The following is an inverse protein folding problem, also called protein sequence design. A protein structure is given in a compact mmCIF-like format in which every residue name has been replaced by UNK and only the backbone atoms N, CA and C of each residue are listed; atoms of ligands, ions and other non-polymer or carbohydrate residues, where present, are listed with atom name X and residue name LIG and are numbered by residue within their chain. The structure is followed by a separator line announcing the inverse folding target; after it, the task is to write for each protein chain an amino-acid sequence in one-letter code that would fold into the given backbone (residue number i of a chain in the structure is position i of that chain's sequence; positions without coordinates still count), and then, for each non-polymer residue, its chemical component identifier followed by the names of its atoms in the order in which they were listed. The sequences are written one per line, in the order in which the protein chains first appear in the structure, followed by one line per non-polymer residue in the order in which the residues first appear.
data_IF_458662903339
#
_entry.id   IF_458662903339
#
_cell.length_a   1.000
_cell.length_b   1.000
_cell.length_c   1.000
_cell.angle_alpha   90.00
_cell.angle_beta   90.00
_cell.angle_gamma   90.00
#
_symmetry.space_group_name_H-M   'P 1'
#
loop_
_entity.id
_entity.type
_entity.pdbx_description
1 polymer ?
#
# COMPACT_ATOMS: atom_id res chain seq x y z
N UNK A 1 8.29 -37.16 -6.19
CA UNK A 1 6.79 -36.64 -5.58
C UNK A 1 6.84 -35.92 -3.72
N UNK A 2 7.01 -34.47 -4.27
CA UNK A 2 7.56 -33.77 -2.79
C UNK A 2 6.07 -33.25 -2.47
N UNK A 3 5.39 -33.68 -1.14
CA UNK A 3 4.17 -33.17 -0.54
C UNK A 3 4.07 -31.47 -0.88
N UNK A 4 3.17 -31.37 -1.69
CA UNK A 4 2.78 -30.54 -1.35
C UNK A 4 2.11 -29.74 0.05
N UNK A 5 2.69 -29.62 0.66
CA UNK A 5 2.44 -28.26 2.16
C UNK A 5 1.42 -27.68 1.61
N UNK A 6 0.35 -28.04 2.47
CA UNK A 6 -0.95 -26.92 2.08
C UNK A 6 -0.73 -25.42 2.37
N UNK A 7 -0.63 -24.44 1.70
CA UNK A 7 -0.10 -23.55 1.65
C UNK A 7 -1.75 -22.34 1.86
N UNK A 8 -1.72 -22.82 3.38
CA UNK A 8 -3.61 -21.91 3.36
C UNK A 8 -3.27 -20.68 2.65
N UNK A 9 -3.99 -20.21 1.64
CA UNK A 9 -4.12 -18.90 0.79
C UNK A 9 -4.27 -17.83 2.36
N UNK A 10 -2.94 -16.73 2.06
CA UNK A 10 -2.91 -15.76 2.85
C UNK A 10 -4.01 -15.05 2.43
N UNK A 11 -4.77 -14.64 3.16
CA UNK A 11 -5.98 -12.65 3.22
C UNK A 11 -5.11 -12.12 2.51
N UNK A 12 -6.18 -11.58 1.27
CA UNK A 12 -5.64 -10.53 0.42
C UNK A 12 -5.58 -9.44 1.40
N UNK A 13 -6.37 -8.97 2.05
CA UNK A 13 -6.30 -7.25 2.75
C UNK A 13 -4.47 -7.32 3.57
N UNK A 14 -5.07 -8.14 4.27
CA UNK A 14 -4.35 -8.66 5.21
C UNK A 14 -2.35 -8.77 4.71
N UNK A 15 -2.46 -9.23 3.63
CA UNK A 15 -1.44 -9.23 3.08
C UNK A 15 -0.73 -7.75 2.24
N UNK A 16 -1.68 -7.16 1.91
CA UNK A 16 -1.48 -5.40 1.14
C UNK A 16 -1.51 -4.62 2.69
N UNK A 17 -2.00 -4.78 3.45
CA UNK A 17 -1.92 -3.98 4.77
C UNK A 17 -0.14 -4.18 5.31
N UNK A 18 -0.17 -5.49 5.21
CA UNK A 18 1.36 -5.90 5.75
C UNK A 18 2.50 -5.26 4.31
N UNK A 19 1.87 -4.70 3.55
CA UNK A 19 3.12 -4.32 2.28
C UNK A 19 3.83 -5.76 1.77
N UNK A 20 3.11 -7.05 1.48
CA UNK A 20 3.56 -7.82 0.81
C UNK A 20 3.43 -8.13 -0.32
N UNK A 21 3.81 -8.76 -1.56
CA UNK A 21 3.63 -9.19 -2.63
C UNK A 21 2.53 -9.87 -2.80
N UNK A 22 1.49 -8.76 -3.85
CA UNK A 22 0.35 -9.12 -4.53
C UNK A 22 0.05 -10.50 -5.28
N UNK A 23 1.12 -11.34 -5.68
CA UNK A 23 0.49 -12.45 -6.35
C UNK A 23 0.73 -13.38 -5.42
N UNK A 24 2.08 -13.62 -4.52
CA UNK A 24 2.71 -14.89 -4.05
C UNK A 24 2.35 -14.89 -2.86
N UNK A 25 1.77 -13.39 -1.94
CA UNK A 25 1.25 -13.00 -0.46
C UNK A 25 2.46 -13.01 0.83
N UNK A 26 3.46 -13.42 -0.18
CA UNK A 26 4.26 -13.57 0.87
C UNK A 26 5.84 -13.15 1.33
N UNK A 27 6.48 -12.50 -0.10
CA UNK A 27 7.69 -11.80 -0.28
C UNK A 27 7.27 -10.19 0.12
N UNK A 28 8.29 -9.24 0.63
CA UNK A 28 8.67 -8.26 1.41
C UNK A 28 8.58 -7.55 -0.15
N UNK A 29 8.01 -6.27 -0.38
CA UNK A 29 7.22 -5.10 -1.35
C UNK A 29 8.98 -4.36 -1.05
N UNK A 30 8.70 -3.62 0.20
CA UNK A 30 10.07 -3.01 0.84
C UNK A 30 11.24 -2.85 1.50
N UNK A 31 12.22 -2.71 0.69
CA UNK A 31 13.75 -3.00 1.46
C UNK A 31 13.61 -3.07 3.20
N UNK A 32 13.20 -2.13 3.77
CA UNK A 32 13.06 -1.95 5.30
C UNK A 32 11.71 -2.13 5.79
N UNK A 33 11.10 -2.73 6.71
CA UNK A 33 10.21 -2.80 7.43
C UNK A 33 9.87 -1.86 8.37
N UNK A 34 10.78 -0.78 8.99
CA UNK A 34 9.84 0.26 9.46
C UNK A 34 9.79 1.52 8.59
N UNK A 35 8.42 1.72 8.66
CA UNK A 35 7.74 2.79 7.71
C UNK A 35 8.35 4.13 8.12
N UNK A 36 9.21 4.28 9.31
CA UNK A 36 9.44 5.85 9.73
C UNK A 36 11.25 5.54 9.51
N UNK A 37 11.85 4.90 9.05
CA UNK A 37 13.28 5.05 8.72
C UNK A 37 13.65 5.28 7.48
N UNK A 38 14.62 6.42 7.04
CA UNK A 38 15.31 6.69 6.14
C UNK A 38 15.26 5.54 5.42
N UNK A 39 14.77 6.00 3.88
CA UNK A 39 14.45 5.52 2.85
C UNK A 39 13.38 4.25 2.98
N UNK A 40 12.31 4.81 3.81
CA UNK A 40 11.39 3.50 3.87
C UNK A 40 10.17 3.19 2.66
N UNK A 41 10.65 4.40 1.28
CA UNK A 41 9.67 4.35 0.85
C UNK A 41 10.25 3.22 -0.70
N UNK A 42 11.61 3.06 -0.12
CA UNK A 42 12.53 2.08 -1.10
C UNK A 42 11.69 0.61 -1.30
N UNK A 43 11.60 -0.14 -2.47
CA UNK A 43 10.97 -1.01 -2.69
C UNK A 43 11.69 -2.09 -2.99
N UNK A 44 11.79 -3.23 -3.59
CA UNK A 44 12.73 -4.22 -3.80
C UNK A 44 12.36 -4.10 -5.70
N UNK A 45 13.09 -4.16 -6.35
CA UNK A 45 13.02 -4.41 -7.96
C UNK A 45 12.55 -5.40 -7.93
N UNK A 46 12.10 -6.67 -7.78
CA UNK A 46 11.62 -8.10 -8.11
C UNK A 46 11.32 -8.64 -6.64
N UNK A 47 10.46 -9.46 -6.56
CA UNK A 47 9.59 -9.78 -5.01
C UNK A 47 10.77 -11.48 -5.11
N UNK A 48 11.52 -11.27 -4.07
CA UNK A 48 12.54 -12.60 -3.54
C UNK A 48 11.95 -14.27 -3.81
N UNK A 49 10.21 -14.26 -3.59
CA UNK A 49 9.92 -15.15 -3.49
C UNK A 49 9.22 -15.93 -4.90
N UNK A 50 8.55 -14.97 -5.51
CA UNK A 50 8.12 -15.86 -6.58
C UNK A 50 8.51 -14.18 -8.17
N UNK A 51 9.83 -13.84 -7.68
CA UNK A 51 10.53 -13.01 -9.20
C UNK A 51 9.84 -11.80 -9.61
N UNK A 52 8.44 -11.62 -9.47
CA UNK A 52 7.58 -10.80 -9.90
C UNK A 52 8.41 -9.04 -9.76
N UNK A 53 8.25 -8.55 -10.61
CA UNK A 53 8.67 -7.18 -10.80
C UNK A 53 7.76 -5.88 -9.92
N UNK A 54 8.12 -5.80 -9.12
CA UNK A 54 7.18 -4.51 -8.13
C UNK A 54 6.95 -3.17 -8.99
N UNK A 55 7.87 -2.63 -9.87
CA UNK A 55 7.64 -1.37 -10.92
C UNK A 55 7.47 -2.03 -12.30
N UNK A 56 6.17 -1.67 -12.51
CA UNK A 56 6.02 -2.37 -13.85
C UNK A 56 5.88 -1.31 -15.32
N UNK A 57 6.10 0.10 -15.04
CA UNK A 57 6.14 1.01 -16.10
C UNK A 57 7.01 2.09 -15.39
N UNK A 58 7.80 3.22 -16.23
CA UNK A 58 8.38 4.27 -15.43
C UNK A 58 6.96 5.29 -14.96
N UNK A 59 7.28 5.32 -13.38
CA UNK A 59 6.05 6.66 -12.95
C UNK A 59 4.50 5.43 -13.07
N UNK A 60 4.85 4.67 -12.93
CA UNK A 60 3.95 3.76 -12.68
C UNK A 60 3.08 3.96 -11.16
N UNK A 61 3.42 4.70 -9.82
CA UNK A 61 3.00 4.79 -8.66
C UNK A 61 2.51 6.35 -8.58
N UNK A 62 2.40 7.55 -10.06
CA UNK A 62 2.09 8.32 -9.77
C UNK A 62 0.47 8.12 -9.13
N UNK A 63 0.03 6.95 -9.68
CA UNK A 63 -2.09 6.46 -9.27
C UNK A 63 -1.99 6.35 -7.94
N UNK A 64 -0.72 6.05 -7.13
CA UNK A 64 -1.13 5.72 -5.86
C UNK A 64 -1.50 6.97 -4.77
N UNK A 65 -1.38 8.46 -5.75
CA UNK A 65 -1.87 9.32 -4.93
C UNK A 65 -3.10 9.71 -4.99
N UNK A 66 -3.94 9.32 -5.82
CA UNK A 66 -5.44 9.18 -5.56
C UNK A 66 -5.84 8.08 -4.24
N UNK A 67 -5.32 6.82 -4.48
CA UNK A 67 -5.47 5.81 -3.42
C UNK A 67 -4.82 6.20 -2.27
N UNK A 68 -3.71 7.34 -1.91
CA UNK A 68 -3.36 7.94 -0.19
C UNK A 68 -4.48 8.68 -0.07
N UNK A 69 -5.00 9.44 -0.94
CA UNK A 69 -5.95 10.71 -0.85
C UNK A 69 -7.37 10.03 -0.12
N UNK A 70 -7.70 8.84 -0.88
CA UNK A 70 -8.93 8.22 -0.31
C UNK A 70 -8.70 7.59 0.57
N UNK A 71 -7.49 7.06 1.19
CA UNK A 71 -7.30 5.88 2.46
C UNK A 71 -7.04 7.45 3.77
N UNK A 72 -6.25 8.56 3.54
CA UNK A 72 -6.43 9.60 4.34
C UNK A 72 -7.83 10.58 4.46
N UNK A 73 -8.98 10.57 3.81
CA UNK A 73 -10.21 11.24 3.66
C UNK A 73 -11.04 9.96 4.52
N UNK A 74 -10.99 8.28 4.21
CA UNK A 74 -11.47 8.25 4.93
C UNK A 74 -11.04 7.71 6.46
N UNK A 75 -9.51 8.04 6.63
CA UNK A 75 -9.66 7.91 8.22
C UNK A 75 -10.12 9.35 8.50
N UNK A 76 -9.82 10.64 8.33
CA UNK A 76 -11.14 11.41 8.82
C UNK A 76 -12.74 11.26 8.78
N UNK A 77 -12.90 10.37 8.06
CA UNK A 77 -14.37 10.44 8.33
C UNK A 77 -14.94 9.30 9.21
N UNK A 78 -14.04 8.35 9.63
CA UNK A 78 -13.66 6.92 10.52
C UNK A 78 -13.56 8.51 12.06
N UNK A 79 -12.89 8.81 11.75
CA UNK A 79 -12.59 9.68 13.25
C UNK A 79 -13.71 10.59 13.52
N UNK A 80 -13.87 11.26 12.65
CA UNK A 80 -14.90 12.04 12.85
C UNK A 80 -16.36 11.28 13.18
N UNK A 81 -16.92 10.50 12.74
CA UNK A 81 -18.08 10.00 13.07
C UNK A 81 -18.02 9.22 13.90
N UNK A 82 -16.39 8.51 14.53
CA UNK A 82 -16.14 7.88 15.86
C UNK A 82 -16.42 9.04 16.85
N UNK A 83 -15.98 10.06 17.08
CA UNK A 83 -15.88 11.14 17.97
C UNK A 83 -17.19 11.75 18.29
N UNK A 84 -18.01 12.01 17.02
CA UNK A 84 -19.46 12.26 16.83
C UNK A 84 -20.07 11.38 17.68
N UNK A 85 -19.99 9.90 17.79
CA UNK A 85 -20.66 8.65 18.73
C UNK A 85 -20.68 8.49 19.84
N UNK A 86 -19.34 9.27 20.36
CA UNK A 86 -18.59 9.08 21.58
C UNK A 86 -18.94 10.34 22.55
N UNK A 87 -18.42 11.47 22.18
CA UNK A 87 -18.51 12.53 22.62
C UNK A 87 -19.79 13.58 22.08
N UNK A 88 -20.20 13.74 21.33
CA UNK A 88 -21.19 14.46 20.78
C UNK A 88 -20.36 15.92 20.06
N UNK A 89 -20.82 16.31 18.86
CA UNK A 89 -20.39 17.39 18.49
C UNK A 89 -21.78 18.78 18.81
N UNK A 90 -21.16 19.63 19.58
CA UNK A 90 -21.78 20.82 19.91
C UNK A 90 -21.32 22.27 18.66
N UNK A 91 -22.03 23.06 18.29
CA UNK A 91 -21.59 23.55 17.25
C UNK A 91 -21.06 25.27 18.13
N UNK A 92 -21.30 25.00 19.36
CA UNK A 92 -21.15 26.36 20.34
C UNK A 92 -19.76 25.45 21.09
N UNK A 93 -19.46 24.53 21.50
CA UNK A 93 -18.36 24.04 21.99
C UNK A 93 -17.03 23.54 21.18
N UNK A 94 -15.76 24.33 21.71
CA UNK A 94 -14.46 23.94 20.97
C UNK A 94 -13.57 22.84 20.70
N UNK A 95 -14.63 21.12 21.20
CA UNK A 95 -14.45 20.06 21.13
C UNK A 95 -14.35 20.20 19.19
N UNK A 96 -14.87 20.69 18.60
CA UNK A 96 -14.48 20.58 17.02
C UNK A 96 -13.02 20.94 16.63
N UNK A 97 -12.27 22.22 17.36
CA UNK A 97 -11.11 22.54 16.99
C UNK A 97 -9.86 21.49 17.64
N UNK A 98 -10.73 21.32 18.91
CA UNK A 98 -9.60 20.05 19.21
C UNK A 98 -9.81 18.34 18.82
N UNK A 99 -11.02 18.34 18.09
CA UNK A 99 -10.76 17.32 17.11
C UNK A 99 -10.03 17.56 15.67
N UNK A 100 -10.15 18.95 15.03
CA UNK A 100 -9.25 19.24 13.64
C UNK A 100 -7.64 18.91 14.37
N UNK A 101 -7.14 19.50 15.35
CA UNK A 101 -5.86 19.90 15.90
C UNK A 101 -5.37 18.05 16.05
N UNK A 102 -6.07 17.19 16.49
CA UNK A 102 -5.69 15.48 16.97
C UNK A 102 -5.42 15.07 15.40
N UNK A 103 -6.88 15.13 14.75
CA UNK A 103 -6.57 14.72 13.73
C UNK A 103 -5.53 15.00 12.61
N UNK A 104 -5.20 16.50 12.41
CA UNK A 104 -4.34 16.45 11.49
C UNK A 104 -3.05 16.18 12.20
N UNK A 105 -2.40 15.96 13.23
CA UNK A 105 -1.43 15.34 14.21
C UNK A 105 -1.20 13.61 13.93
N UNK A 106 -2.52 12.98 14.17
CA UNK A 106 -2.52 11.73 13.26
C UNK A 106 -2.73 11.38 12.08
N UNK A 107 -2.78 12.23 11.45
CA UNK A 107 -2.58 12.20 9.45
C UNK A 107 -1.31 12.53 9.41
N UNK A 108 -0.49 13.52 10.06
CA UNK A 108 0.59 13.55 9.84
C UNK A 108 1.68 12.30 10.28
N UNK A 109 1.36 11.53 11.36
CA UNK A 109 2.11 10.87 12.04
C UNK A 109 1.79 9.35 11.37
N UNK A 110 0.57 9.23 10.83
CA UNK A 110 0.30 7.77 9.39
C UNK A 110 0.66 8.29 8.56
N UNK A 111 1.37 9.25 7.80
CA UNK A 111 1.97 9.32 6.49
C UNK A 111 2.74 8.60 5.70
N UNK A 112 3.92 8.37 6.51
CA UNK A 112 4.60 7.07 5.98
C UNK A 112 3.88 5.12 5.56
N UNK A 113 3.65 5.10 6.81
CA UNK A 113 2.32 4.32 6.71
C UNK A 113 1.40 4.01 5.61
N UNK A 114 0.79 5.25 5.24
CA UNK A 114 -0.44 5.45 4.17
C UNK A 114 0.38 5.30 3.01
N UNK A 115 1.37 6.14 2.79
CA UNK A 115 2.06 6.15 1.46
C UNK A 115 2.15 4.59 1.13
N UNK A 116 3.09 3.80 2.01
CA UNK A 116 3.29 2.55 1.83
C UNK A 116 2.20 1.28 1.55
N UNK A 117 1.08 1.55 1.92
CA UNK A 117 0.09 0.34 2.18
C UNK A 117 -1.00 1.39 0.89
N UNK A 118 -0.94 2.92 0.21
CA UNK A 118 -1.39 2.61 -1.17
C UNK A 118 -0.57 2.36 -2.58
N UNK A 119 1.18 2.29 -2.13
CA UNK A 119 1.42 1.51 -3.20
C UNK A 119 1.49 0.09 -2.69
N UNK A 120 0.87 -0.76 -2.34
CA UNK A 120 0.67 -2.16 -2.08
C UNK A 120 -0.57 -2.76 -2.62
N UNK A 121 -1.73 -1.74 -2.20
CA UNK A 121 -2.76 -1.47 -3.23
C UNK A 121 -2.66 -1.29 -4.52
N UNK A 122 -2.23 -0.29 -4.74
CA UNK A 122 -1.75 0.33 -6.36
C UNK A 122 -1.13 -0.89 -6.97
N UNK A 123 -0.35 -1.46 -6.93
CA UNK A 123 0.38 -2.75 -7.27
C UNK A 123 -0.79 -4.12 -7.05
N UNK A 124 -1.54 -4.37 -6.31
CA UNK A 124 -2.49 -5.36 -5.85
C UNK A 124 -3.69 -5.25 -7.49
N UNK A 125 -4.18 -3.92 -7.42
CA UNK A 125 -5.24 -3.69 -8.50
C UNK A 125 -4.46 -4.61 -9.85
N UNK A 126 -3.26 -4.31 -10.37
CA UNK A 126 -2.72 -4.65 -11.56
C UNK A 126 -2.35 -6.48 -11.47
N UNK A 127 -1.31 -6.49 -10.22
CA UNK A 127 -0.92 -7.97 -10.48
C UNK A 127 -2.04 -8.91 -9.34
N UNK A 128 -2.81 -9.59 -9.74
CA UNK A 128 -3.69 -10.71 -9.55
C UNK A 128 -3.08 -11.76 -8.72
N UNK A 129 -3.43 -12.23 -7.48
CA UNK A 129 -2.79 -13.80 -7.41
C UNK A 129 -3.03 -14.64 -7.90
N UNK A 130 -1.53 -15.89 -7.86
CA UNK A 130 -1.81 -16.64 -8.72
C UNK A 130 -1.29 -17.97 -7.45
N UNK A 131 -2.17 -18.94 -7.40
CA UNK A 131 -1.76 -20.27 -7.05
C UNK A 131 -0.96 -20.91 -7.42
N UNK A 132 -0.17 -20.97 -8.78
CA UNK A 132 0.64 -21.58 -9.13
C UNK A 132 1.81 -20.24 -9.27
N UNK A 133 1.82 -19.63 -8.58
CA UNK A 133 3.16 -18.65 -8.49
C UNK A 133 4.71 -18.94 -8.65
N UNK A 134 4.95 -20.15 -8.44
CA UNK A 134 5.74 -20.66 -8.86
C UNK A 134 6.50 -21.09 -10.28
N UNK A 135 5.06 -21.27 -11.11
CA UNK A 135 5.03 -22.27 -12.08
C UNK A 135 4.76 -21.27 -13.39
N UNK A 136 3.84 -20.36 -12.65
CA UNK A 136 3.27 -19.72 -13.39
C UNK A 136 3.66 -17.83 -13.86
N UNK A 137 2.83 -17.31 -15.12
CA UNK A 137 3.44 -15.92 -15.53
C UNK A 137 3.46 -15.50 -15.12
N UNK A 138 4.76 -14.31 -15.09
CA UNK A 138 5.17 -13.13 -14.33
C UNK A 138 4.26 -12.09 -14.94
N UNK A 139 3.79 -11.25 -14.41
CA UNK A 139 3.46 -10.19 -15.09
C UNK A 139 4.99 -8.95 -15.52
N UNK A 140 4.87 -9.07 -16.52
CA UNK A 140 6.18 -8.34 -17.03
C UNK A 140 6.37 -6.88 -17.28
N UNK A 141 7.40 -6.48 -16.90
CA UNK A 141 7.88 -5.17 -16.89
C UNK A 141 7.31 -4.40 -18.46
N UNK A 142 6.48 -3.51 -18.67
CA UNK A 142 6.47 -3.19 -19.31
C UNK A 142 7.80 -2.17 -20.34
N UNK A 143 8.53 -2.77 -21.49
CA UNK A 143 9.72 -2.36 -22.14
C UNK A 143 9.38 -0.96 -22.95
N UNK A 144 9.77 0.11 -21.89
CA UNK A 144 9.79 1.37 -22.38
C UNK A 144 10.96 1.55 -23.29
N UNK A 145 10.80 2.08 -24.41
CA UNK A 145 11.96 2.46 -24.86
C UNK A 145 12.70 3.22 -24.50
N UNK A 146 13.98 3.50 -23.95
CA UNK A 146 14.71 4.15 -23.46
C UNK A 146 14.92 5.60 -23.90
N UNK A 147 14.72 5.76 -25.78
CA UNK A 147 14.17 7.26 -25.98
C UNK A 147 13.12 7.55 -25.53
N UNK A 148 12.44 7.45 -25.25
CA UNK A 148 10.54 7.88 -24.31
C UNK A 148 11.16 8.39 -22.92
N UNK A 149 12.60 7.59 -22.37
CA UNK A 149 12.59 8.56 -21.07
C UNK A 149 13.79 9.99 -21.08
N UNK A 150 13.93 10.12 -22.35
CA UNK A 150 14.11 11.48 -21.77
C UNK A 150 13.73 12.83 -22.61
N UNK A 151 12.58 12.56 -22.90
CA UNK A 151 11.32 13.69 -23.22
C UNK A 151 10.66 14.04 -21.94
N UNK A 152 11.52 13.98 -20.85
CA UNK A 152 10.63 14.76 -19.56
C UNK A 152 11.88 15.69 -18.85
#
# INVERSE_FOLDING_TARGET
MCAQKDDKKPSLILSLLKCKCPRCRRGDMFQRKNPYAAGFMKMNDTCSVCGQPMDLEPGFYYGTIMISYALSVLLCVISFVGTWLIIGFSLHDNRFFWWIGINAVLLIALQPVLMRISRSFWLGYFVRYSPRWREGDIVERYSVNKEQQNNW
#
